data_IF_800120599730
#
_entry.id   IF_800120599730
#
_cell.length_a   1.000
_cell.length_b   1.000
_cell.length_c   1.000
_cell.angle_alpha   90.00
_cell.angle_beta   90.00
_cell.angle_gamma   90.00
#
_symmetry.space_group_name_H-M   'P 1'
#
loop_
_entity.id
_entity.type
_entity.pdbx_description
1 polymer ?
#
# COMPACT_ATOMS: atom_id res chain seq x y z
N UNK A 1 6.69 28.66 18.43
CA UNK A 1 7.26 27.89 17.84
C UNK A 1 7.51 26.49 18.49
N UNK A 2 6.51 25.25 17.18
CA UNK A 2 6.83 23.80 17.00
C UNK A 2 8.40 24.19 16.54
N UNK A 3 8.93 23.30 17.57
CA UNK A 3 10.31 22.67 16.84
C UNK A 3 10.77 21.86 15.91
N UNK A 4 10.82 21.87 14.49
CA UNK A 4 10.79 21.00 13.74
C UNK A 4 11.77 20.04 14.60
N UNK A 5 11.73 18.24 14.99
CA UNK A 5 12.13 17.67 15.58
C UNK A 5 13.32 17.58 14.01
N UNK A 6 14.55 18.27 14.01
CA UNK A 6 15.82 17.68 13.23
C UNK A 6 16.28 16.04 13.29
N UNK A 7 15.90 15.47 12.27
CA UNK A 7 16.37 14.03 12.59
C UNK A 7 17.85 14.13 12.51
N UNK A 8 18.65 13.17 13.24
CA UNK A 8 19.50 12.47 13.72
C UNK A 8 19.70 11.28 12.58
N UNK A 9 20.96 10.83 12.21
CA UNK A 9 21.55 10.52 10.72
C UNK A 9 21.11 9.30 11.53
N UNK A 10 20.82 8.17 12.65
CA UNK A 10 20.26 7.38 13.41
C UNK A 10 18.77 7.62 13.40
N UNK A 11 17.68 8.22 13.14
CA UNK A 11 16.28 8.26 12.95
C UNK A 11 15.79 7.59 11.86
N UNK A 12 14.85 6.94 11.82
CA UNK A 12 14.30 6.29 11.25
C UNK A 12 12.45 6.16 10.88
N UNK A 13 12.31 6.23 9.49
CA UNK A 13 11.15 6.34 9.65
C UNK A 13 10.34 5.26 8.74
N UNK A 14 9.05 4.63 9.35
CA UNK A 14 8.64 3.13 8.49
C UNK A 14 7.59 3.58 7.98
N UNK A 15 7.39 3.13 6.99
CA UNK A 15 6.25 2.87 6.20
C UNK A 15 5.61 1.50 6.27
N UNK A 16 4.62 0.93 7.06
CA UNK A 16 4.02 -0.04 7.35
C UNK A 16 3.32 -0.24 7.28
N UNK A 17 3.07 -0.36 4.96
CA UNK A 17 1.99 -1.02 4.29
C UNK A 17 1.86 -2.58 4.37
N UNK A 18 0.55 -2.60 3.75
CA UNK A 18 0.07 -4.39 4.19
C UNK A 18 0.97 -4.46 2.58
N UNK A 19 1.59 -4.42 1.54
CA UNK A 19 2.41 -5.26 0.54
C UNK A 19 3.59 -5.01 0.54
N UNK A 20 4.30 -3.61 1.27
CA UNK A 20 5.52 -3.30 0.90
C UNK A 20 5.90 -2.65 2.48
N UNK A 21 7.09 -3.18 3.33
CA UNK A 21 7.42 -1.96 3.76
C UNK A 21 8.72 -0.90 3.41
N UNK A 22 8.51 -0.05 3.76
CA UNK A 22 9.94 1.15 3.38
C UNK A 22 10.01 1.60 5.04
N UNK A 23 11.33 2.25 4.72
CA UNK A 23 12.34 2.71 5.84
C UNK A 23 13.27 3.52 5.01
N UNK A 24 13.16 5.07 5.97
CA UNK A 24 14.27 5.53 5.42
C UNK A 24 15.17 5.82 6.94
N UNK A 25 16.15 6.52 6.31
CA UNK A 25 17.32 6.67 7.66
C UNK A 25 17.84 7.87 7.58
N UNK A 26 17.60 8.90 8.60
CA UNK A 26 17.99 10.35 8.63
C UNK A 26 18.34 11.27 7.39
N UNK A 27 19.42 11.64 6.91
CA UNK A 27 19.87 12.07 5.54
C UNK A 27 19.64 11.70 4.09
N UNK A 28 19.64 9.94 4.70
CA UNK A 28 20.27 8.87 3.36
C UNK A 28 18.62 8.57 2.69
N UNK A 29 17.55 9.57 2.87
CA UNK A 29 16.53 8.59 1.93
C UNK A 29 16.10 7.31 2.58
N UNK A 30 15.56 6.87 1.36
CA UNK A 30 14.56 5.48 1.34
C UNK A 30 15.75 4.69 1.71
N UNK A 31 16.31 3.45 2.93
CA UNK A 31 16.98 2.94 2.83
C UNK A 31 16.77 1.24 2.81
N UNK A 32 15.30 0.69 2.91
CA UNK A 32 14.22 -0.20 2.68
C UNK A 32 13.61 0.14 2.04
N UNK A 33 13.05 -1.12 1.07
CA UNK A 33 11.56 -1.19 0.51
C UNK A 33 11.48 -2.54 -0.10
N UNK A 34 11.03 -3.40 0.53
CA UNK A 34 10.46 -4.60 1.15
C UNK A 34 9.53 -5.20 0.94
N UNK A 35 8.76 -6.70 0.13
CA UNK A 35 7.55 -7.10 0.82
C UNK A 35 7.58 -7.27 2.43
N UNK A 36 6.19 -6.52 2.47
CA UNK A 36 5.51 -6.86 4.11
C UNK A 36 5.66 -8.26 4.09
N UNK A 37 6.10 -9.00 4.07
CA UNK A 37 6.43 -10.79 3.93
C UNK A 37 7.34 -11.14 5.18
N UNK A 38 6.84 -12.74 5.96
CA UNK A 38 8.01 -13.01 6.90
C UNK A 38 7.17 -14.55 6.36
N UNK A 39 8.48 -15.40 6.46
CA UNK A 39 8.63 -17.09 6.18
C UNK A 39 9.40 -17.76 7.95
N UNK A 40 8.63 -18.63 8.15
CA UNK A 40 9.01 -19.24 9.43
C UNK A 40 8.81 -20.87 9.40
N UNK A 41 9.53 -21.29 10.13
CA UNK A 41 9.49 -22.80 10.28
C UNK A 41 8.28 -23.13 11.14
N UNK A 42 7.26 -23.88 10.76
CA UNK A 42 5.91 -24.16 11.81
C UNK A 42 5.92 -25.07 12.60
N UNK A 43 6.88 -25.53 13.15
CA UNK A 43 7.53 -26.83 14.38
C UNK A 43 8.29 -26.34 15.00
N UNK A 44 9.41 -24.84 14.68
CA UNK A 44 9.95 -24.50 15.64
C UNK A 44 9.74 -22.84 15.83
N UNK A 45 8.69 -22.66 15.40
CA UNK A 45 8.57 -21.00 15.16
C UNK A 45 9.85 -19.79 14.83
N UNK A 46 10.61 -20.14 14.18
CA UNK A 46 11.79 -19.75 13.85
C UNK A 46 11.49 -19.09 12.67
N UNK A 47 12.51 -17.62 12.64
CA UNK A 47 12.13 -16.97 11.45
C UNK A 47 12.76 -17.53 10.73
N UNK A 48 13.00 -17.71 8.98
CA UNK A 48 13.57 -17.94 8.20
C UNK A 48 13.95 -16.65 7.35
N UNK A 49 13.26 -16.46 6.87
CA UNK A 49 13.38 -15.13 6.16
C UNK A 49 12.49 -13.78 6.15
N UNK A 50 12.85 -12.71 5.80
CA UNK A 50 11.84 -11.30 5.70
C UNK A 50 11.91 -10.71 3.95
N UNK A 51 11.03 -9.81 3.96
CA UNK A 51 10.62 -9.24 2.69
C UNK A 51 11.03 -10.05 1.68
N UNK A 52 11.73 -9.40 0.34
CA UNK A 52 12.23 -10.27 -0.79
C UNK A 52 12.02 -11.65 -0.47
N UNK A 53 13.38 -11.94 0.39
CA UNK A 53 13.61 -13.49 0.12
C UNK A 53 12.33 -14.25 0.82
N UNK A 54 11.54 -14.00 1.58
CA UNK A 54 10.24 -14.61 1.92
C UNK A 54 8.89 -14.71 0.95
N UNK A 55 9.00 -13.50 0.10
CA UNK A 55 8.17 -13.33 -0.77
C UNK A 55 8.69 -14.29 -1.91
N UNK A 56 9.73 -14.83 -2.14
CA UNK A 56 10.16 -15.35 -3.35
C UNK A 56 9.81 -16.84 -2.84
N UNK A 57 9.43 -17.10 -1.59
CA UNK A 57 9.32 -18.38 -1.37
C UNK A 57 7.68 -19.35 -1.71
N UNK A 58 6.80 -17.90 -1.56
CA UNK A 58 5.39 -17.63 -1.95
C UNK A 58 4.81 -18.82 -3.25
N UNK A 59 4.61 -19.89 -2.60
CA UNK A 59 3.94 -20.85 -3.19
C UNK A 59 4.73 -21.82 -3.75
N UNK A 60 6.04 -22.10 -3.39
CA UNK A 60 7.11 -22.40 -3.42
C UNK A 60 7.51 -23.31 -1.85
N UNK A 61 7.25 -23.43 -1.24
CA UNK A 61 7.30 -23.74 -0.09
C UNK A 61 7.15 -24.92 0.52
N UNK A 62 7.76 -25.80 1.33
CA UNK A 62 7.56 -27.19 1.98
C UNK A 62 6.42 -26.69 3.12
N UNK A 63 6.04 -28.16 3.10
CA UNK A 63 4.63 -27.79 4.37
C UNK A 63 5.18 -27.60 5.91
N UNK A 64 6.40 -27.74 6.14
CA UNK A 64 7.05 -27.14 7.51
C UNK A 64 7.61 -25.65 7.34
N UNK A 65 7.33 -25.16 6.19
CA UNK A 65 7.60 -23.57 6.21
C UNK A 65 6.52 -23.18 5.95
N UNK A 66 6.45 -22.17 6.75
CA UNK A 66 5.29 -21.09 6.44
C UNK A 66 5.25 -19.76 6.04
N UNK A 67 4.95 -19.20 5.34
CA UNK A 67 4.89 -17.56 4.22
C UNK A 67 3.81 -16.99 4.64
N UNK A 68 3.46 -16.08 5.31
CA UNK A 68 2.62 -15.19 6.29
C UNK A 68 2.91 -13.55 5.67
N UNK A 69 1.66 -12.83 5.60
CA UNK A 69 1.72 -11.64 5.73
C UNK A 69 0.95 -10.80 6.76
N UNK A 70 1.56 -10.83 8.02
CA UNK A 70 1.32 -10.11 9.08
C UNK A 70 0.70 -8.54 9.32
N UNK A 71 0.51 -8.44 8.15
CA UNK A 71 -0.18 -6.48 8.02
C UNK A 71 -1.04 -7.14 6.77
N UNK A 72 -2.39 -7.06 7.52
CA UNK A 72 -3.67 -7.30 5.99
C UNK A 72 -4.38 -6.26 5.99
N UNK A 73 -4.73 -5.66 5.11
CA UNK A 73 -5.71 -4.55 4.92
C UNK A 73 -5.50 -3.42 5.83
N UNK A 74 -4.71 -3.09 5.76
CA UNK A 74 -4.05 -1.97 7.05
C UNK A 74 -3.97 -2.06 8.77
N UNK A 75 -4.35 -3.59 8.69
CA UNK A 75 -4.19 -3.92 10.01
C UNK A 75 -3.47 -5.06 10.63
N UNK A 76 -2.92 -4.84 11.27
CA UNK A 76 -2.00 -5.78 11.81
C UNK A 76 -3.02 -7.55 12.44
N UNK A 77 -2.88 -8.58 11.60
CA UNK A 77 -3.62 -9.40 12.01
C UNK A 77 -2.69 -10.96 12.48
N UNK A 78 -1.47 -10.51 13.05
CA UNK A 78 -0.60 -11.45 13.44
C UNK A 78 0.19 -10.70 14.28
N UNK A 79 0.11 -10.20 15.81
CA UNK A 79 1.15 -9.52 16.50
C UNK A 79 2.49 -10.07 16.65
N UNK A 80 2.55 -11.56 16.90
CA UNK A 80 4.01 -12.30 16.95
C UNK A 80 4.79 -11.93 15.95
N UNK A 81 4.67 -12.44 14.83
CA UNK A 81 4.74 -12.50 13.07
C UNK A 81 5.45 -11.11 12.80
N UNK A 82 4.31 -9.93 13.17
CA UNK A 82 4.30 -8.33 12.91
C UNK A 82 5.83 -8.00 13.74
N UNK A 83 5.38 -8.19 14.87
CA UNK A 83 6.75 -7.77 15.75
C UNK A 83 8.02 -8.54 15.68
N UNK A 84 8.16 -9.69 14.95
CA UNK A 84 9.25 -10.51 14.55
C UNK A 84 9.94 -9.67 13.10
N UNK A 85 9.08 -9.61 12.21
CA UNK A 85 8.94 -8.98 11.04
C UNK A 85 9.58 -7.48 11.12
N UNK A 86 9.18 -6.78 11.73
CA UNK A 86 9.34 -4.99 11.78
C UNK A 86 11.02 -5.52 12.68
N UNK A 87 11.60 -6.06 13.88
CA UNK A 87 12.27 -6.20 14.05
C UNK A 87 13.47 -6.52 13.25
N UNK A 88 13.20 -7.61 12.68
CA UNK A 88 14.45 -8.08 11.83
C UNK A 88 14.40 -7.15 10.36
N UNK A 89 13.78 -6.18 10.17
CA UNK A 89 13.70 -5.29 8.85
C UNK A 89 14.81 -4.35 9.95
N UNK A 90 14.48 -3.71 11.32
CA UNK A 90 15.54 -2.24 11.82
C UNK A 90 16.66 -3.01 11.95
N UNK A 91 16.69 -4.65 12.41
CA UNK A 91 18.25 -4.78 12.82
C UNK A 91 18.78 -4.51 11.27
N UNK A 92 18.18 -5.00 10.18
CA UNK A 92 18.67 -5.01 8.54
C UNK A 92 19.59 -3.73 8.05
N UNK A 93 18.31 -2.52 8.73
CA UNK A 93 18.67 -1.35 8.24
C UNK A 93 19.62 -0.59 9.45
N UNK A 94 19.18 -1.04 10.82
CA UNK A 94 20.70 -0.26 11.94
C UNK A 94 21.66 -0.83 12.30
N UNK A 95 21.98 -2.15 11.93
CA UNK A 95 23.05 -2.94 11.87
C UNK A 95 22.61 -3.45 13.69
N UNK A 96 24.22 -3.32 14.21
CA UNK A 96 24.63 -2.79 16.17
C UNK A 96 25.07 -1.71 15.99
N UNK A 97 24.33 -0.58 15.87
CA UNK A 97 24.37 0.67 16.25
C UNK A 97 24.48 0.57 17.75
N UNK A 98 25.61 1.45 18.54
CA UNK A 98 25.78 1.95 19.71
C UNK A 98 24.25 2.98 20.23
N UNK A 99 24.40 3.70 19.54
CA UNK A 99 23.01 4.63 19.59
C UNK A 99 21.69 4.19 19.04
N UNK A 100 21.15 3.87 19.97
CA UNK A 100 19.26 3.57 19.59
C UNK A 100 18.92 4.24 19.11
N UNK A 101 17.75 3.96 17.94
CA UNK A 101 17.63 5.22 17.08
C UNK A 101 15.94 5.71 17.39
N UNK A 102 15.79 6.66 17.53
CA UNK A 102 14.29 6.96 17.21
C UNK A 102 13.51 6.62 16.21
N UNK A 103 12.57 6.23 15.71
CA UNK A 103 11.47 5.79 15.21
C UNK A 103 10.18 6.30 14.78
N UNK A 104 9.41 6.78 13.98
CA UNK A 104 8.53 7.46 13.38
C UNK A 104 7.47 6.22 12.35
N UNK A 105 6.45 5.95 12.96
CA UNK A 105 5.90 5.27 12.05
C UNK A 105 4.55 5.75 11.55
N UNK A 106 4.58 5.51 10.10
CA UNK A 106 3.15 5.80 9.40
C UNK A 106 2.40 4.86 9.84
N UNK A 107 0.94 5.38 10.21
CA UNK A 107 -0.67 4.99 10.59
C UNK A 107 -1.07 4.98 9.94
N UNK A 108 -2.75 4.09 9.71
CA UNK A 108 -3.78 5.01 8.62
C UNK A 108 -4.73 5.59 9.65
N UNK A 109 -5.27 6.40 8.97
CA UNK A 109 -6.15 7.71 9.68
C UNK A 109 -6.73 6.78 10.73
N UNK A 110 -6.91 5.69 11.17
CA UNK A 110 -8.34 5.31 11.64
C UNK A 110 -7.94 4.39 12.89
N UNK A 111 -6.57 4.34 12.94
CA UNK A 111 -5.95 2.97 13.40
C UNK A 111 -6.66 3.14 14.84
N UNK A 112 -6.58 1.79 15.67
CA UNK A 112 -7.46 1.82 16.84
C UNK A 112 -6.32 2.09 18.26
N UNK A 113 -6.14 2.12 19.30
CA UNK A 113 -5.81 2.81 20.24
C UNK A 113 -4.63 0.87 20.77
N UNK A 114 -5.87 -0.23 20.20
CA UNK A 114 -4.77 -1.36 20.77
C UNK A 114 -3.98 -1.67 19.15
N UNK A 115 -4.07 -0.96 18.15
CA UNK A 115 -3.51 -1.78 17.09
C UNK A 115 -1.95 -0.56 17.06
N UNK A 116 -2.34 0.51 17.90
CA UNK A 116 -1.57 1.80 18.03
C UNK A 116 -0.40 1.40 18.85
N UNK A 117 -0.92 0.75 19.97
CA UNK A 117 0.28 0.04 20.80
C UNK A 117 1.24 -1.24 20.41
N UNK A 118 0.33 -1.91 19.58
CA UNK A 118 0.93 -2.97 19.60
C UNK A 118 2.09 -2.55 18.36
N UNK A 119 1.78 -1.18 17.86
CA UNK A 119 3.18 -0.79 16.59
C UNK A 119 4.23 -0.37 17.07
N UNK A 120 3.58 0.23 18.39
CA UNK A 120 4.60 1.21 19.51
C UNK A 120 5.44 0.18 20.47
N UNK A 121 5.03 -0.72 20.75
CA UNK A 121 5.89 -1.84 20.99
C UNK A 121 6.35 -3.00 20.58
N UNK A 122 5.92 -3.23 19.21
CA UNK A 122 7.13 -4.23 18.69
C UNK A 122 8.31 -3.43 18.04
N UNK A 123 8.35 -1.50 17.62
CA UNK A 123 9.05 -0.94 17.35
C UNK A 123 10.34 -0.91 18.83
N UNK A 124 9.78 -0.71 19.82
CA UNK A 124 9.97 -0.65 21.31
C UNK A 124 11.16 -2.04 21.86
N UNK A 125 10.50 -2.89 21.32
CA UNK A 125 11.39 -4.47 21.68
C UNK A 125 12.35 -4.56 20.78
N UNK A 126 12.44 -3.43 19.43
CA UNK A 126 13.30 -4.15 18.74
C UNK A 126 14.43 -3.03 18.85
N UNK A 127 14.69 -2.50 19.66
CA UNK A 127 15.77 -1.61 20.38
C UNK A 127 15.28 -0.05 20.20
N UNK A 128 14.22 0.50 20.00
CA UNK A 128 14.07 1.83 19.27
C UNK A 128 14.22 2.52 20.50
N UNK A 129 14.86 3.43 20.85
CA UNK A 129 14.55 4.70 22.12
C UNK A 129 13.98 5.24 22.37
N UNK A 130 13.08 6.07 21.06
CA UNK A 130 11.35 6.83 21.06
C UNK A 130 10.73 5.83 20.05
N UNK A 131 9.51 6.28 20.00
CA UNK A 131 8.43 5.89 19.12
C UNK A 131 7.45 6.86 19.03
N UNK A 132 7.11 7.45 17.46
CA UNK A 132 6.44 8.22 17.03
C UNK A 132 5.26 7.78 15.72
N UNK A 133 4.35 8.16 16.04
CA UNK A 133 2.69 7.95 15.52
C UNK A 133 2.91 8.80 14.05
N UNK A 134 2.77 8.89 12.96
CA UNK A 134 2.10 9.85 12.01
C UNK A 134 1.08 9.03 11.10
N UNK A 135 0.12 10.21 10.96
CA UNK A 135 -0.88 9.48 9.64
C UNK A 135 -0.41 9.67 8.56
N UNK A 136 -0.42 8.45 7.64
CA UNK A 136 -0.14 8.52 6.51
C UNK A 136 -0.31 9.55 5.39
N UNK A 137 -2.04 9.93 6.03
CA UNK A 137 -2.52 11.12 4.51
C UNK A 137 -1.16 12.37 5.05
N UNK A 138 -1.07 12.89 6.37
CA UNK A 138 -0.10 13.50 6.83
C UNK A 138 1.52 13.30 6.17
N UNK A 139 2.18 12.07 6.52
CA UNK A 139 3.38 11.52 5.56
C UNK A 139 3.36 11.74 4.33
N UNK A 140 2.26 11.49 3.46
CA UNK A 140 2.28 11.43 2.11
C UNK A 140 2.54 12.53 1.25
N UNK A 141 1.80 13.47 1.99
CA UNK A 141 1.16 15.26 1.76
C UNK A 141 2.92 15.70 1.91
N UNK A 142 3.72 15.50 2.89
CA UNK A 142 5.14 16.04 3.52
C UNK A 142 6.02 15.55 2.02
N UNK A 143 5.75 14.07 2.26
CA UNK A 143 6.70 13.15 1.32
C UNK A 143 6.86 13.46 -0.38
N UNK A 144 5.54 14.09 -0.67
CA UNK A 144 5.12 14.62 -2.02
C UNK A 144 5.65 16.35 -2.03
N UNK A 145 6.36 17.07 -0.99
CA UNK A 145 6.77 18.31 -0.68
C UNK A 145 5.42 19.47 -1.04
N UNK A 146 3.94 18.87 -0.24
CA UNK A 146 2.75 19.77 -0.57
C UNK A 146 3.27 20.29 1.15
N UNK A 147 3.11 21.75 0.86
CA UNK A 147 3.04 22.70 2.06
C UNK A 147 1.47 22.56 2.79
N UNK A 148 1.63 21.84 3.55
CA UNK A 148 0.41 21.70 4.63
C UNK A 148 -0.02 22.53 5.91
N UNK A 149 0.63 23.60 5.78
CA UNK A 149 0.68 24.10 6.88
C UNK A 149 -0.17 25.37 6.65
N UNK A 150 -0.50 25.48 5.39
CA UNK A 150 -1.51 26.77 5.27
C UNK A 150 -3.01 26.50 5.86
N UNK A 151 -4.00 27.22 6.37
CA UNK A 151 -5.36 27.38 5.62
C UNK A 151 -6.14 27.32 4.44
N UNK A 152 -5.50 25.82 3.84
CA UNK A 152 -5.75 25.20 2.57
C UNK A 152 -5.96 23.98 2.16
N UNK A 153 -7.24 23.77 1.35
CA UNK A 153 -7.40 22.20 1.37
C UNK A 153 -6.57 22.00 0.04
N UNK A 154 -6.23 20.47 0.87
CA UNK A 154 -5.48 19.55 -0.06
C UNK A 154 -5.98 18.13 0.01
N UNK A 155 -6.37 17.52 -1.28
CA UNK A 155 -6.99 16.29 -1.29
C UNK A 155 -5.90 14.85 -1.69
N UNK A 156 -5.56 14.13 -1.22
CA UNK A 156 -4.57 12.96 -1.25
C UNK A 156 -5.79 11.54 -1.25
N UNK A 157 -5.28 11.05 -2.13
CA UNK A 157 -5.31 9.22 -2.87
C UNK A 157 -4.35 8.77 -2.72
N UNK A 158 -4.33 7.48 -1.16
CA UNK A 158 -3.28 6.94 -1.59
C UNK A 158 -3.53 5.52 -1.41
N UNK A 159 -3.57 5.00 -2.64
CA UNK A 159 -4.36 3.57 -2.72
C UNK A 159 -2.87 2.33 -2.97
N UNK A 160 -2.91 2.07 -1.81
CA UNK A 160 -1.32 0.87 -1.15
C UNK A 160 -2.07 -0.81 -1.80
N UNK A 161 -1.40 -1.64 -0.88
CA UNK A 161 -1.66 -2.99 -1.32
C UNK A 161 -2.80 -3.41 -1.00
N UNK A 162 -3.22 -3.18 0.76
CA UNK A 162 -4.09 -3.32 1.23
C UNK A 162 -5.31 -2.32 1.55
N UNK A 163 -5.07 -1.12 1.38
CA UNK A 163 -6.23 -0.09 1.64
C UNK A 163 -6.00 0.92 0.76
N UNK A 164 -6.88 1.58 0.07
CA UNK A 164 -7.28 2.79 -0.17
C UNK A 164 -7.47 4.31 1.00
N UNK A 165 -6.75 5.43 0.97
CA UNK A 165 -6.82 5.53 1.59
C UNK A 165 -7.52 7.66 1.24
N UNK A 166 -8.19 7.77 1.40
CA UNK A 166 -8.43 9.08 0.66
C UNK A 166 -8.66 10.11 2.02
N UNK A 167 -8.33 11.55 1.97
CA UNK A 167 -8.15 12.51 2.92
C UNK A 167 -8.16 13.45 2.22
N UNK A 168 -8.51 14.49 3.21
CA UNK A 168 -8.40 16.00 3.05
C UNK A 168 -7.56 16.90 3.97
N UNK A 169 -6.52 17.09 3.64
CA UNK A 169 -5.47 17.54 4.56
C UNK A 169 -5.55 19.30 4.53
N UNK A 170 -5.45 20.06 5.51
CA UNK A 170 -5.55 21.32 6.12
C UNK A 170 -4.67 22.12 7.53
N UNK A 171 -4.29 22.99 7.39
CA UNK A 171 -3.76 23.40 8.75
C UNK A 171 -2.64 22.05 9.31
N UNK A 172 -1.83 21.57 8.89
CA UNK A 172 -1.29 20.24 9.53
C UNK A 172 -2.10 18.93 10.32
N UNK A 173 -2.97 19.14 10.03
CA UNK A 173 -4.52 17.89 10.33
C UNK A 173 -5.07 17.39 9.27
N UNK A 174 -5.73 16.33 9.27
CA UNK A 174 -6.51 15.59 8.37
C UNK A 174 -8.00 16.22 9.21
N UNK A 175 -8.94 16.69 7.84
CA UNK A 175 -9.96 17.58 8.27
C UNK A 175 -11.01 16.53 8.16
N UNK A 176 -10.70 15.23 7.23
CA UNK A 176 -11.96 14.27 6.53
C UNK A 176 -11.24 13.52 5.98
N UNK A 177 -11.36 12.24 5.98
CA UNK A 177 -10.80 11.38 5.73
C UNK A 177 -11.95 10.28 5.33
N UNK A 178 -11.32 8.50 4.62
CA UNK A 178 -11.96 7.65 4.46
C UNK A 178 -11.46 6.28 3.84
N UNK A 179 -11.26 5.66 4.84
CA UNK A 179 -10.42 4.29 4.42
C UNK A 179 -11.31 2.99 3.70
N UNK A 180 -11.21 2.88 2.79
CA UNK A 180 -11.60 1.27 2.13
C UNK A 180 -10.58 0.40 2.43
N UNK A 181 -11.09 -1.18 2.20
CA UNK A 181 -9.90 -2.30 2.23
C UNK A 181 -10.17 -2.89 0.88
N UNK A 182 -9.92 -1.98 -0.39
CA UNK A 182 -10.00 -2.25 -1.81
C UNK A 182 -8.96 -1.30 -2.07
N UNK A 183 -8.09 -2.58 -2.61
CA UNK A 183 -6.61 -1.64 -3.04
C UNK A 183 -5.96 -2.78 -3.96
N UNK A 184 -4.76 -2.58 -4.05
CA UNK A 184 -4.02 -3.72 -5.04
C UNK A 184 -4.27 -5.51 -5.22
N UNK A 185 -3.93 -5.59 -3.67
CA UNK A 185 -4.91 -7.01 -3.32
C UNK A 185 -5.90 -7.73 -3.69
N UNK A 186 -7.00 -6.53 -3.38
CA UNK A 186 -8.31 -7.13 -3.44
C UNK A 186 -8.44 -7.25 -4.92
N UNK A 187 -7.85 -6.03 -6.15
CA UNK A 187 -7.58 -6.29 -7.71
C UNK A 187 -7.17 -7.39 -7.98
N UNK A 188 -6.43 -7.89 -7.07
CA UNK A 188 -5.21 -8.90 -7.98
C UNK A 188 -6.42 -10.66 -7.69
N UNK A 189 -7.04 -10.73 -6.58
CA UNK A 189 -7.81 -11.30 -6.17
C UNK A 189 -9.36 -11.64 -7.18
N UNK A 190 -9.92 -10.24 -7.63
CA UNK A 190 -10.78 -10.25 -8.55
C UNK A 190 -10.29 -11.06 -10.24
N UNK A 191 -8.99 -10.62 -9.82
CA UNK A 191 -8.22 -10.99 -11.62
C UNK A 191 -8.04 -12.63 -11.32
N UNK A 192 -8.08 -13.35 -10.02
CA UNK A 192 -7.80 -14.47 -9.97
C UNK A 192 -9.41 -15.31 -9.99
N UNK A 193 -10.40 -14.90 -9.77
CA UNK A 193 -11.39 -15.22 -9.30
C UNK A 193 -12.19 -15.23 -10.84
N UNK A 194 -11.92 -14.10 -11.63
CA UNK A 194 -12.15 -13.79 -13.33
C UNK A 194 -11.75 -15.04 -14.16
N UNK A 195 -10.48 -15.51 -13.37
CA UNK A 195 -9.54 -16.21 -14.83
C UNK A 195 -10.26 -17.97 -14.40
N UNK A 196 -10.63 -17.87 -12.94
CA UNK A 196 -10.98 -18.95 -12.31
C UNK A 196 -12.49 -19.14 -13.10
N UNK A 197 -13.17 -18.43 -12.83
CA UNK A 197 -14.78 -18.66 -13.25
C UNK A 197 -14.95 -18.44 -14.92
N UNK A 198 -14.00 -17.90 -15.50
CA UNK A 198 -14.17 -17.84 -17.15
C UNK A 198 -13.57 -18.65 -17.55
N UNK A 199 -12.38 -18.97 -17.60
CA UNK A 199 -11.31 -19.63 -18.44
C UNK A 199 -11.06 -20.74 -17.28
N UNK A 200 -11.69 -21.26 -16.51
CA UNK A 200 -11.26 -22.34 -15.21
C UNK A 200 -10.05 -22.54 -15.47
N UNK A 201 -9.18 -21.70 -15.33
CA UNK A 201 -7.61 -21.52 -14.79
C UNK A 201 -7.47 -20.83 -13.78
N UNK A 202 -6.22 -21.98 -13.19
CA UNK A 202 -6.17 -21.70 -11.91
C UNK A 202 -4.81 -20.81 -11.97
N UNK A 203 -4.62 -19.65 -11.62
CA UNK A 203 -3.54 -18.78 -11.56
C UNK A 203 -3.18 -18.45 -9.90
N UNK A 204 -2.33 -18.09 -9.32
CA UNK A 204 -1.39 -17.47 -8.09
C UNK A 204 -1.47 -16.20 -7.71
N UNK A 205 -1.02 -15.14 -6.77
CA UNK A 205 -1.06 -14.13 -6.77
C UNK A 205 -0.27 -12.95 -7.28
N UNK A 206 0.98 -13.49 -7.65
CA UNK A 206 2.31 -13.47 -8.09
C UNK A 206 1.85 -13.07 -10.25
N UNK A 207 0.82 -14.11 -10.54
CA UNK A 207 0.56 -13.99 -11.91
C UNK A 207 -0.25 -12.55 -11.56
N UNK A 208 -1.27 -12.70 -11.22
CA UNK A 208 -2.38 -11.74 -11.07
C UNK A 208 -1.73 -10.54 -11.01
N UNK A 209 -1.08 -9.90 -10.55
CA UNK A 209 -0.79 -9.05 -9.52
C UNK A 209 0.41 -8.68 -11.23
N UNK A 210 1.25 -9.64 -11.97
CA UNK A 210 1.90 -9.02 -12.94
C UNK A 210 1.31 -8.85 -14.18
N UNK A 211 -0.39 -9.78 -14.61
CA UNK A 211 -1.41 -9.17 -15.20
C UNK A 211 -2.44 -8.10 -15.08
N UNK A 212 -2.36 -7.50 -14.13
CA UNK A 212 -2.66 -5.98 -13.41
C UNK A 212 -1.46 -5.16 -13.44
N UNK A 213 -0.08 -5.09 -13.57
CA UNK A 213 0.67 -4.40 -13.77
C UNK A 213 0.90 -3.97 -15.22
N UNK A 214 0.71 -5.37 -16.19
CA UNK A 214 1.39 -5.03 -17.47
C UNK A 214 -0.17 -5.07 -18.54
N UNK A 215 -1.01 -5.23 -17.91
CA UNK A 215 -2.36 -5.20 -18.89
C UNK A 215 -3.56 -4.25 -18.32
N UNK A 216 -3.18 -3.21 -17.04
CA UNK A 216 -4.56 -2.62 -16.73
C UNK A 216 -4.45 -1.53 -17.29
N UNK A 217 -5.80 -0.94 -18.18
CA UNK A 217 -6.31 0.09 -18.53
C UNK A 217 -7.77 0.18 -18.33
N UNK A 218 -7.63 1.34 -17.45
CA UNK A 218 -9.45 2.02 -16.87
C UNK A 218 -9.99 2.92 -17.56
N UNK A 219 -9.17 3.57 -18.30
CA UNK A 219 -9.59 4.72 -19.13
C UNK A 219 -10.36 4.66 -20.70
N UNK A 220 -9.78 3.50 -21.41
CA UNK A 220 -10.19 3.18 -22.74
C UNK A 220 -9.44 1.77 -22.94
N UNK A 221 -9.98 0.85 -22.20
CA UNK A 221 -9.37 -0.61 -22.79
C UNK A 221 -9.66 -1.02 -24.14
N UNK A 222 -9.15 -1.60 -24.70
CA UNK A 222 -8.77 -2.56 -25.93
C UNK A 222 -8.86 -3.48 -25.99
N UNK A 223 -9.70 -4.47 -26.76
CA UNK A 223 -9.63 -6.15 -27.36
C UNK A 223 -8.36 -5.90 -28.03
N UNK A 224 -7.88 -5.35 -28.49
CA UNK A 224 -6.47 -5.41 -29.79
C UNK A 224 -5.31 -5.65 -28.69
N UNK A 225 -5.12 -5.23 -27.39
CA UNK A 225 -4.18 -5.64 -26.44
C UNK A 225 -4.43 -6.33 -25.76
N UNK A 226 -3.70 -7.37 -25.52
CA UNK A 226 -3.30 -8.56 -25.35
C UNK A 226 -2.25 -9.15 -24.32
N UNK A 227 -2.65 -9.69 -22.99
CA UNK A 227 -1.85 -10.68 -22.47
C UNK A 227 -1.83 -11.85 -22.23
N UNK A 228 -0.65 -13.17 -22.19
CA UNK A 228 -1.00 -14.39 -22.17
C UNK A 228 -0.92 -14.89 -20.60
N UNK A 229 -1.45 -15.32 -20.40
CA UNK A 229 -2.19 -15.69 -18.65
C UNK A 229 -1.20 -17.28 -18.53
N UNK A 230 -0.74 -18.01 -17.63
CA UNK A 230 -0.06 -19.06 -18.06
C UNK A 230 -0.99 -19.83 -16.09
N UNK A 231 -1.30 -20.70 -16.01
CA UNK A 231 -1.67 -21.39 -14.89
C UNK A 231 -1.93 -22.94 -14.88
N UNK A 232 -2.49 -23.41 -14.46
CA UNK A 232 -3.45 -24.90 -14.47
C UNK A 232 -5.26 -24.86 -14.54
N UNK A 233 -5.23 -25.43 -15.51
CA UNK A 233 -6.45 -26.02 -15.95
C UNK A 233 -7.18 -26.85 -14.53
N UNK A 234 -8.40 -26.34 -14.25
CA UNK A 234 -9.04 -26.92 -13.28
C UNK A 234 -9.68 -28.14 -14.33
N UNK A 235 -9.77 -28.05 -15.55
CA UNK A 235 -10.76 -29.28 -16.10
C UNK A 235 -10.23 -30.39 -16.26
N UNK A 236 -8.77 -29.59 -16.76
CA UNK A 236 -7.91 -31.41 -16.99
C UNK A 236 -6.35 -31.33 -15.69
N UNK A 237 -6.08 -30.91 -15.16
CA UNK A 237 -5.38 -30.49 -13.92
C UNK A 237 -4.09 -30.47 -14.64
N UNK A 238 -4.18 -30.04 -15.35
CA UNK A 238 -2.59 -30.12 -16.52
C UNK A 238 -2.44 -28.32 -16.88
N UNK A 239 -0.77 -28.62 -17.05
CA UNK A 239 -0.77 -26.75 -17.39
C UNK A 239 -1.17 -26.46 -18.65
N UNK A 240 -2.03 -24.98 -18.87
CA UNK A 240 -2.49 -24.39 -19.84
C UNK A 240 -2.03 -23.17 -19.58
N UNK A 241 -2.70 -22.19 -21.01
CA UNK A 241 -2.51 -20.67 -21.55
C UNK A 241 -3.54 -20.39 -21.73
N UNK A 242 -3.82 -18.72 -21.31
CA UNK A 242 -5.39 -18.09 -22.21
C UNK A 242 -4.48 -16.87 -22.25
N UNK A 243 -4.93 -16.13 -23.21
CA UNK A 243 -5.25 -15.01 -23.95
C UNK A 243 -5.96 -14.28 -23.64
N UNK A 244 -5.89 -12.73 -22.63
CA UNK A 244 -6.83 -11.90 -22.31
C UNK A 244 -6.79 -10.87 -22.41
N UNK A 245 -7.91 -10.03 -23.12
CA UNK A 245 -7.56 -8.12 -23.30
C UNK A 245 -7.48 -7.41 -22.25
N UNK A 246 -7.14 -6.13 -22.87
CA UNK A 246 -7.19 -5.02 -21.59
C UNK A 246 -9.05 -4.61 -20.96
N UNK A 247 -9.73 -5.11 -22.23
CA UNK A 247 -11.49 -5.06 -21.83
C UNK A 247 -12.34 -6.02 -21.42
N UNK A 248 -11.20 -7.55 -21.17
CA UNK A 248 -11.55 -8.56 -20.42
C UNK A 248 -10.97 -8.38 -18.77
N UNK A 249 -9.60 -7.53 -18.76
CA UNK A 249 -9.36 -7.23 -17.85
C UNK A 249 -10.01 -6.19 -16.47
N UNK A 250 -10.29 -4.74 -17.24
CA UNK A 250 -11.70 -4.06 -16.65
C UNK A 250 -12.46 -5.12 -16.48
N UNK A 251 -12.90 -5.80 -17.04
CA UNK A 251 -14.52 -6.46 -16.90
C UNK A 251 -14.44 -7.04 -14.98
N UNK A 252 -13.01 -7.82 -15.33
CA UNK A 252 -12.44 -8.57 -13.99
C UNK A 252 -12.80 -7.57 -12.55
N UNK A 253 -12.17 -6.27 -12.78
CA UNK A 253 -11.90 -5.15 -12.07
C UNK A 253 -12.79 -4.41 -11.90
N UNK A 254 -13.40 -3.80 -12.49
CA UNK A 254 -14.70 -2.96 -12.42
C UNK A 254 -15.22 -2.41 -11.13
N UNK A 255 -15.77 -3.39 -10.70
CA UNK A 255 -16.30 -3.53 -9.08
C UNK A 255 -15.37 -2.83 -8.15
N UNK A 256 -14.04 -2.95 -8.12
CA UNK A 256 -13.13 -2.91 -7.30
C UNK A 256 -12.56 -1.49 -7.60
N UNK A 257 -12.55 -0.92 -8.86
CA UNK A 257 -12.73 0.39 -9.31
C UNK A 257 -13.46 1.51 -8.56
N UNK A 258 -14.74 0.92 -9.05
CA UNK A 258 -16.18 1.37 -8.86
C UNK A 258 -16.18 1.56 -6.92
N UNK A 259 -15.65 1.32 -6.19
CA UNK A 259 -15.52 1.40 -4.64
C UNK A 259 -14.27 2.57 -4.60
N UNK A 260 -13.45 2.37 -5.42
CA UNK A 260 -12.26 3.34 -5.05
C UNK A 260 -13.25 4.58 -5.19
N UNK A 261 -13.31 4.66 -6.42
CA UNK A 261 -14.00 5.97 -6.82
C UNK A 261 -15.60 6.83 -6.09
N UNK A 262 -16.23 5.84 -5.53
CA UNK A 262 -16.80 6.39 -4.52
C UNK A 262 -16.63 6.74 -3.23
N UNK A 263 -15.39 5.66 -2.81
CA UNK A 263 -14.56 6.35 -1.61
C UNK A 263 -14.04 7.88 -1.87
N UNK A 264 -13.56 8.52 -3.04
CA UNK A 264 -13.42 9.62 -3.41
C UNK A 264 -14.57 10.69 -3.36
N UNK A 265 -15.46 9.84 -3.86
CA UNK A 265 -16.73 10.92 -3.74
C UNK A 265 -17.23 10.99 -2.76
N UNK A 266 -17.30 10.16 -1.15
CA UNK A 266 -17.75 10.39 -0.25
C UNK A 266 -16.79 11.07 0.60
N UNK A 267 -15.41 11.49 0.23
CA UNK A 267 -14.57 12.40 1.05
C UNK A 267 -14.83 13.88 0.39
N UNK A 268 -15.02 14.18 -0.89
CA UNK A 268 -15.66 15.48 -0.96
C UNK A 268 -16.95 15.54 -0.56
N UNK A 269 -18.02 14.67 -0.68
CA UNK A 269 -19.30 15.27 -0.13
C UNK A 269 -19.38 15.32 1.66
N UNK A 270 -18.70 15.04 2.26
CA UNK A 270 -18.03 14.54 3.66
C UNK A 270 -17.33 16.44 4.05
N UNK A 271 -16.94 17.01 2.98
CA UNK A 271 -15.57 18.32 3.26
C UNK A 271 -16.33 19.78 2.80
N UNK A 272 -15.77 20.40 3.90
CA UNK A 272 -16.41 21.72 3.76
C UNK A 272 -16.27 22.25 2.71
N UNK A 273 -17.27 23.28 1.93
CA UNK A 273 -17.19 23.87 0.20
C UNK A 273 -16.51 24.61 0.05
N UNK A 274 -15.71 25.60 1.74
CA UNK A 274 -14.37 26.18 0.93
C UNK A 274 -13.28 25.49 0.72
N UNK A 275 -13.01 24.37 1.67
CA UNK A 275 -11.61 23.07 1.37
C UNK A 275 -12.14 22.97 -0.37
N UNK A 276 -13.50 22.48 -0.36
CA UNK A 276 -13.60 21.52 -1.68
C UNK A 276 -13.56 22.78 -3.11
N UNK A 277 -13.29 23.98 -2.67
CA UNK A 277 -12.54 24.76 -3.92
C UNK A 277 -11.66 24.74 -4.10
N UNK A 278 -11.14 24.78 -2.75
CA UNK A 278 -9.32 24.66 -3.00
C UNK A 278 -9.03 23.91 -3.71
N UNK A 279 -9.62 21.98 -3.50
CA UNK A 279 -9.32 20.88 -3.98
C UNK A 279 -9.73 21.29 -5.95
N UNK A 280 -10.87 21.96 -6.17
CA UNK A 280 -11.29 22.08 -7.35
C UNK A 280 -9.40 22.89 -8.21
N UNK A 281 -8.88 23.68 -7.54
CA UNK A 281 -8.38 24.62 -7.95
C UNK A 281 -6.81 23.93 -7.58
N UNK A 282 -6.77 23.13 -7.08
CA UNK A 282 -4.97 22.38 -6.77
C UNK A 282 -4.89 21.04 -7.58
N UNK A 283 -6.29 20.24 -7.71
CA UNK A 283 -6.58 18.66 -7.80
C UNK A 283 -6.50 17.76 -6.79
N UNK A 284 -6.16 16.96 -7.26
CA UNK A 284 -6.13 16.01 -6.12
C UNK A 284 -4.98 15.40 -6.32
N UNK A 285 -4.13 15.08 -4.88
CA UNK A 285 -2.76 14.02 -5.12
C UNK A 285 -2.94 12.27 -5.21
N UNK A 286 -2.23 12.05 -5.81
CA UNK A 286 -2.24 10.63 -6.38
C UNK A 286 -0.60 9.91 -5.31
N UNK A 287 -1.19 8.90 -4.68
CA UNK A 287 0.19 8.24 -3.94
C UNK A 287 -0.38 6.81 -3.56
N UNK A 288 0.57 5.59 -3.72
CA UNK A 288 1.05 4.58 -3.45
C UNK A 288 1.15 3.87 -4.65
N UNK A 289 1.01 2.56 -4.78
CA UNK A 289 1.23 1.46 -5.85
C UNK A 289 0.32 1.40 -6.80
N UNK A 290 -1.01 1.50 -6.24
CA UNK A 290 -2.53 1.43 -6.98
C UNK A 290 -2.34 2.73 -8.31
N UNK A 291 -1.68 4.13 -8.05
CA UNK A 291 -2.01 4.73 -8.43
C UNK A 291 -1.17 4.59 -10.06
N UNK A 292 -0.47 3.61 -9.75
CA UNK A 292 -0.01 3.27 -11.28
C UNK A 292 -0.74 2.35 -12.75
N UNK A 293 -2.07 2.12 -11.98
CA UNK A 293 -2.96 1.61 -12.73
C UNK A 293 -3.10 2.49 -14.07
N UNK A 294 -3.25 1.90 -15.16
CA UNK A 294 -2.88 2.21 -16.18
C UNK A 294 -4.40 2.90 -16.49
N UNK A 295 -4.57 4.28 -17.10
CA UNK A 295 -5.91 5.15 -17.18
C UNK A 295 -6.94 5.59 -15.65
N UNK A 296 -6.22 4.79 -15.16
CA UNK A 296 -6.87 5.95 -13.47
C UNK A 296 -7.01 7.31 -13.44
N UNK A 297 -5.67 7.68 -13.93
CA UNK A 297 -6.14 9.37 -13.31
C UNK A 297 -6.86 9.85 -14.52
N UNK A 298 -7.14 9.72 -15.66
CA UNK A 298 -8.06 10.14 -16.39
C UNK A 298 -9.47 9.61 -16.29
N UNK A 299 -9.96 8.25 -15.65
CA UNK A 299 -11.04 7.81 -15.05
C UNK A 299 -11.28 8.98 -14.30
N UNK A 300 -10.58 8.88 -13.20
CA UNK A 300 -11.37 10.07 -11.93
C UNK A 300 -11.39 11.59 -12.57
N UNK A 301 -10.77 11.96 -13.69
CA UNK A 301 -11.16 13.35 -14.11
C UNK A 301 -12.12 13.43 -14.85
N UNK A 302 -12.35 12.12 -15.76
CA UNK A 302 -13.64 11.83 -16.60
C UNK A 302 -14.99 11.82 -15.32
N UNK A 303 -15.02 11.37 -14.52
CA UNK A 303 -15.95 11.16 -13.87
C UNK A 303 -16.56 12.04 -12.40
N UNK A 304 -15.06 12.68 -11.38
CA UNK A 304 -15.24 13.45 -10.98
C UNK A 304 -15.00 15.12 -11.16
N UNK A 305 -14.64 15.56 -12.56
CA UNK A 305 -14.44 16.73 -13.02
C UNK A 305 -12.50 17.12 -12.30
N UNK A 306 -11.68 16.62 -11.64
CA UNK A 306 -11.31 16.84 -10.77
C UNK A 306 -9.62 16.66 -11.18
N UNK A 307 -8.60 17.18 -11.25
CA UNK A 307 -7.23 16.97 -11.99
C UNK A 307 -6.79 16.43 -10.56
N UNK A 308 -5.88 15.39 -11.53
CA UNK A 308 -5.18 14.01 -11.12
C UNK A 308 -2.94 14.50 -11.10
N UNK A 309 -3.02 14.38 -9.93
CA UNK A 309 -1.27 14.86 -9.88
C UNK A 309 -0.70 13.79 -9.07
N UNK A 310 -0.05 12.49 -9.94
CA UNK A 310 1.24 11.76 -8.99
C UNK A 310 1.56 11.83 -8.80
N UNK A 311 2.85 11.65 -7.74
CA UNK A 311 3.19 12.09 -7.11
C UNK A 311 4.67 11.47 -7.59
N UNK A 312 5.62 11.98 -7.78
CA UNK A 312 7.13 11.91 -8.39
C UNK A 312 7.49 10.47 -7.59
N UNK A 313 7.47 10.05 -7.19
CA UNK A 313 8.10 9.15 -6.41
C UNK A 313 6.84 8.04 -5.66
N UNK A 314 5.51 8.10 -6.24
CA UNK A 314 4.15 7.43 -5.38
C UNK A 314 4.15 6.35 -4.40
N UNK A 315 5.34 5.70 -4.82
CA UNK A 315 5.65 4.41 -4.14
C UNK A 315 5.84 4.26 -2.48
N UNK A 316 7.21 5.38 -2.38
CA UNK A 316 7.87 6.08 -1.38
C UNK A 316 7.49 7.23 -1.23
N UNK A 317 6.42 7.81 -0.96
CA UNK A 317 5.56 8.98 -0.39
C UNK A 317 5.51 9.00 1.10
N UNK A 318 5.03 8.06 1.57
CA UNK A 318 5.14 8.26 2.75
C UNK A 318 5.74 7.90 3.53
#
# INVERSE_FOLDING_TARGET
EKGYIKMANTDIGIDLGTSNIVMTMGNRGVVLSEPSVIAYNTRTERVLAVGREAYEMIGRNPDYIAVARPISEGVISDDDLTHSMIREFILKVSGHQLVKPRIIICVPSFITDIESRAVVDAAKSAGSRQVYLIQEPIAAMIGAGVNITKAKGHMIVDIGGGTTDVAIVSMNGVVTSYTIKTAGNAIDRSIIKYMQNKYKLLIGERTAERVKIELCNLYDPSDEITYMVKGRSLLKGLPAQVLISETELFEAIEDDTFAIMEAIRKVLEDTPPELVGDIYDNGLLMTGGGVLLGGLPQLIKRTLGINCNIAKDSINCV
#
